data_IF_745055991220
#
_entry.id   IF_745055991220
#
_cell.length_a   1.000
_cell.length_b   1.000
_cell.length_c   1.000
_cell.angle_alpha   90.00
_cell.angle_beta   90.00
_cell.angle_gamma   90.00
#
_symmetry.space_group_name_H-M   'P 1'
#
loop_
_entity.id
_entity.type
_entity.pdbx_description
1 polymer ?
#
# COMPACT_ATOMS: atom_id res chain seq x y z
N UNK A 1 29.80 32.79 8.99
CA UNK A 1 28.44 32.87 9.08
C UNK A 1 28.37 32.55 7.20
N UNK A 2 27.62 31.51 7.60
CA UNK A 2 26.97 30.54 6.31
C UNK A 2 25.57 29.89 6.76
N UNK A 3 24.21 30.82 5.79
CA UNK A 3 23.09 30.00 6.10
C UNK A 3 22.84 28.81 5.76
N UNK A 4 22.32 27.62 5.75
CA UNK A 4 22.05 26.22 5.39
C UNK A 4 20.51 26.97 4.63
N UNK A 5 20.80 26.18 3.41
CA UNK A 5 19.83 26.28 2.12
C UNK A 5 18.68 25.85 2.89
N UNK A 6 17.60 26.55 2.67
CA UNK A 6 16.21 26.61 2.04
C UNK A 6 16.08 25.76 1.44
N UNK A 7 15.06 24.49 1.80
CA UNK A 7 14.46 23.64 0.12
C UNK A 7 12.94 24.05 0.38
N UNK A 8 13.00 23.89 -1.01
CA UNK A 8 11.58 24.54 -2.12
C UNK A 8 10.61 24.17 -0.99
N UNK A 9 9.42 24.54 -0.99
CA UNK A 9 8.22 23.95 -0.85
C UNK A 9 7.46 22.66 -1.55
N UNK A 10 7.32 21.91 -0.59
CA UNK A 10 6.16 20.52 -0.95
C UNK A 10 4.57 21.06 -1.87
N UNK A 11 4.54 21.44 -2.85
CA UNK A 11 3.26 21.20 -3.49
C UNK A 11 2.78 20.12 -4.27
N UNK A 12 1.50 19.69 -3.07
CA UNK A 12 0.34 19.05 -4.12
C UNK A 12 0.41 17.40 -4.08
N UNK A 13 -0.10 16.38 -3.36
CA UNK A 13 -0.90 15.58 -3.13
C UNK A 13 -0.66 13.67 -3.33
N UNK A 14 0.98 13.70 -3.50
CA UNK A 14 1.15 12.58 -3.12
C UNK A 14 2.60 12.54 -1.61
N UNK A 15 1.86 11.69 -0.74
CA UNK A 15 2.55 11.16 0.46
C UNK A 15 2.48 12.30 1.68
N UNK A 16 1.40 12.53 2.29
CA UNK A 16 1.60 12.91 4.15
C UNK A 16 1.13 11.68 4.52
N UNK A 17 0.76 11.03 3.95
CA UNK A 17 -0.01 9.59 4.69
C UNK A 17 0.59 7.89 4.80
N UNK A 18 0.29 8.38 6.43
CA UNK A 18 1.23 6.88 6.66
C UNK A 18 -0.32 5.48 6.93
N UNK A 19 0.25 5.00 6.74
CA UNK A 19 -1.37 3.80 6.55
C UNK A 19 -0.71 2.75 7.78
N UNK A 20 -1.48 1.99 8.92
CA UNK A 20 -1.34 1.05 9.48
C UNK A 20 -2.70 0.27 9.31
N UNK A 21 -2.47 -0.91 8.84
CA UNK A 21 -3.41 -2.47 9.02
C UNK A 21 -3.73 -2.99 10.35
N UNK A 22 -4.67 -2.96 10.81
CA UNK A 22 -5.59 -3.49 11.76
C UNK A 22 -6.94 -4.29 11.04
N UNK A 23 -7.14 -5.45 12.06
CA UNK A 23 -8.07 -5.93 11.68
C UNK A 23 -9.20 -5.18 10.92
N UNK A 24 -9.21 -5.28 9.58
CA UNK A 24 -10.24 -4.97 8.98
C UNK A 24 -10.83 -3.36 8.70
N UNK A 25 -9.84 -2.57 9.24
CA UNK A 25 -9.53 -1.68 9.07
C UNK A 25 -7.96 -0.67 8.47
N UNK A 26 -7.84 0.04 7.69
CA UNK A 26 -6.61 0.92 7.20
C UNK A 26 -7.34 2.26 7.80
N UNK A 27 -5.95 2.52 8.34
CA UNK A 27 -6.16 4.12 9.37
C UNK A 27 -5.04 4.94 8.52
N UNK A 28 -5.70 6.46 8.14
CA UNK A 28 -4.28 7.17 7.86
C UNK A 28 -4.10 7.98 9.17
N UNK A 29 -2.66 8.94 8.94
CA UNK A 29 -2.25 9.80 9.85
C UNK A 29 -1.75 11.09 8.95
N UNK A 30 -1.83 12.63 9.83
CA UNK A 30 -1.17 13.07 8.48
C UNK A 30 0.36 12.95 9.46
N UNK A 31 1.61 13.71 8.52
CA UNK A 31 3.04 13.53 8.69
C UNK A 31 3.74 14.88 8.63
N UNK A 32 3.62 15.39 9.59
CA UNK A 32 4.42 16.30 10.29
C UNK A 32 6.23 16.50 9.43
N UNK A 33 6.24 17.32 9.34
CA UNK A 33 7.66 17.50 8.41
C UNK A 33 8.96 17.07 9.35
N UNK A 34 8.91 16.80 10.36
CA UNK A 34 9.79 16.19 11.91
C UNK A 34 9.33 14.22 12.33
N UNK A 35 8.54 13.75 10.79
CA UNK A 35 7.88 12.57 11.01
C UNK A 35 6.86 12.86 12.08
N UNK A 36 6.72 13.48 13.19
CA UNK A 36 5.28 12.96 13.59
C UNK A 36 4.40 12.98 13.57
N UNK A 37 3.69 11.84 13.75
CA UNK A 37 2.03 11.72 13.62
C UNK A 37 1.28 12.39 14.25
N UNK A 38 -0.04 12.80 13.63
CA UNK A 38 -0.89 13.62 14.40
C UNK A 38 -2.39 12.96 13.11
N UNK A 39 -3.57 13.59 14.26
CA UNK A 39 -5.39 13.42 12.61
C UNK A 39 -5.25 11.88 12.42
N UNK A 40 -5.34 10.75 13.17
CA UNK A 40 -5.64 9.81 13.10
C UNK A 40 -7.17 9.39 12.58
N UNK A 41 -7.08 8.66 11.77
CA UNK A 41 -8.65 8.83 10.93
C UNK A 41 -8.65 7.33 9.92
N UNK A 42 -9.74 6.97 10.01
CA UNK A 42 -10.49 5.92 9.22
C UNK A 42 -10.25 6.18 7.83
N UNK A 43 -9.11 5.56 6.98
CA UNK A 43 -9.33 5.38 5.68
C UNK A 43 -9.90 4.43 4.85
N UNK A 44 -10.20 3.03 5.44
CA UNK A 44 -11.02 2.06 4.92
C UNK A 44 -11.41 1.06 6.04
N UNK A 45 -12.58 1.11 6.12
CA UNK A 45 -13.35 -0.38 6.70
C UNK A 45 -13.81 -1.26 5.83
N UNK A 46 -13.88 -2.61 6.14
CA UNK A 46 -14.60 -3.29 6.08
C UNK A 46 -13.23 -4.75 4.65
N UNK A 47 -12.59 -4.08 4.60
CA UNK A 47 -11.03 -4.49 4.04
C UNK A 47 -10.47 -5.38 4.96
N UNK A 48 -9.45 -6.56 4.50
CA UNK A 48 -8.60 -7.38 4.96
C UNK A 48 -7.18 -6.98 5.16
N UNK A 49 -6.66 -5.78 4.68
CA UNK A 49 -5.49 -5.39 4.64
C UNK A 49 -4.37 -6.15 5.19
N UNK A 50 -3.09 -6.63 4.50
CA UNK A 50 -1.82 -7.00 4.89
C UNK A 50 -0.83 -5.78 4.68
N UNK A 51 -0.01 -6.58 3.86
CA UNK A 51 0.59 -4.85 2.33
C UNK A 51 0.18 -4.50 1.88
N UNK A 52 1.05 -2.89 1.72
CA UNK A 52 0.01 -1.81 1.44
C UNK A 52 1.41 -1.27 0.45
N UNK A 53 0.24 0.01 0.05
CA UNK A 53 1.48 0.59 -1.12
C UNK A 53 0.45 2.00 -1.76
N UNK A 54 0.50 3.48 -1.85
CA UNK A 54 0.06 4.34 -1.90
C UNK A 54 0.40 4.72 -3.97
N UNK A 55 -0.29 4.99 -4.72
CA UNK A 55 -0.49 5.52 -5.95
C UNK A 55 -0.74 6.98 -5.94
N UNK A 56 0.39 7.78 -6.90
CA UNK A 56 0.08 9.08 -7.30
C UNK A 56 -0.89 9.76 -7.14
N UNK A 57 -2.48 9.09 -7.51
CA UNK A 57 -3.87 9.36 -7.33
C UNK A 57 -4.41 9.56 -6.00
N UNK A 58 -3.25 9.06 -5.16
CA UNK A 58 -3.70 9.15 -3.53
C UNK A 58 -4.49 8.05 -3.14
N UNK A 59 -4.70 6.86 -4.13
CA UNK A 59 -5.27 5.44 -3.89
C UNK A 59 -4.07 4.79 -3.30
N UNK A 60 -4.75 3.44 -2.70
CA UNK A 60 -3.67 2.55 -1.69
C UNK A 60 -4.13 1.26 -2.76
N UNK A 61 -2.73 0.33 -2.83
CA UNK A 61 -3.26 -0.66 -2.66
C UNK A 61 -2.86 -1.49 -2.00
N UNK A 62 -3.61 -2.63 -1.58
CA UNK A 62 -3.60 -3.68 -0.59
C UNK A 62 -4.49 -4.84 -0.41
N UNK A 63 -4.17 -6.30 -0.20
CA UNK A 63 -4.65 -7.49 0.46
C UNK A 63 -5.98 -7.30 0.34
N UNK A 64 -7.21 -8.06 -0.52
CA UNK A 64 -8.39 -7.85 0.01
C UNK A 64 -8.82 -8.65 1.02
N UNK A 65 -8.51 -9.52 2.15
CA UNK A 65 -8.23 -10.47 3.22
C UNK A 65 -8.72 -11.96 2.40
N UNK A 66 -8.67 -12.37 1.30
CA UNK A 66 -8.22 -13.54 0.58
C UNK A 66 -7.02 -13.85 -0.32
N UNK A 67 -7.52 -14.77 -1.79
CA UNK A 67 -6.63 -14.40 -2.63
C UNK A 67 -6.70 -13.57 -3.48
N UNK A 68 -5.83 -12.11 -3.12
CA UNK A 68 -6.23 -10.78 -4.11
C UNK A 68 -5.75 -9.87 -3.87
N UNK A 69 -5.55 -8.81 -4.35
CA UNK A 69 -5.66 -7.09 -4.00
C UNK A 69 -6.51 -6.42 -4.77
N UNK A 70 -6.87 -5.04 -3.92
CA UNK A 70 -7.67 -4.26 -4.49
C UNK A 70 -7.19 -2.21 -4.25
N UNK A 71 -7.52 -2.00 -5.19
CA UNK A 71 -6.95 -0.56 -5.55
C UNK A 71 -8.26 0.10 -4.58
N UNK A 72 -8.31 0.76 -4.08
CA UNK A 72 -9.04 2.05 -3.04
C UNK A 72 -8.39 2.93 -2.88
N UNK A 73 -9.84 4.09 -2.90
CA UNK A 73 -9.80 5.45 -2.25
C UNK A 73 -10.08 5.39 -1.30
N UNK A 74 -9.69 6.86 -0.15
CA UNK A 74 -10.02 7.10 0.80
C UNK A 74 -12.03 7.08 1.16
N UNK A 75 -12.20 6.61 1.97
CA UNK A 75 -13.95 6.09 2.35
C UNK A 75 -13.80 4.19 2.19
N UNK A 76 -13.03 3.78 1.38
CA UNK A 76 -12.81 2.66 1.48
C UNK A 76 -13.86 2.17 -0.67
N UNK A 77 -13.95 2.80 -1.42
CA UNK A 77 -14.24 2.52 -2.13
C UNK A 77 -13.22 2.12 -2.79
N UNK A 78 -13.62 1.03 -4.09
CA UNK A 78 -13.05 -0.44 -4.24
C UNK A 78 -12.65 0.29 -6.10
N UNK A 79 -11.45 1.06 -6.41
CA UNK A 79 -10.99 1.18 -7.87
C UNK A 79 -10.98 0.08 -8.80
N UNK A 80 -10.23 -0.93 -8.43
CA UNK A 80 -9.56 -1.84 -9.34
C UNK A 80 -9.57 -2.95 -8.08
N UNK A 81 -9.02 -4.09 -9.01
CA UNK A 81 -9.15 -5.39 -8.26
C UNK A 81 -8.40 -6.39 -9.07
N UNK A 82 -7.21 -7.28 -8.26
CA UNK A 82 -6.71 -8.10 -9.25
C UNK A 82 -6.31 -9.35 -8.42
N UNK A 83 -7.40 -10.32 -8.92
CA UNK A 83 -7.71 -11.87 -8.50
C UNK A 83 -6.22 -12.49 -8.66
N UNK A 84 -6.00 -13.00 -7.49
CA UNK A 84 -4.67 -14.11 -7.23
C UNK A 84 -4.89 -15.37 -7.19
N UNK A 85 -3.82 -16.26 -7.43
CA UNK A 85 -4.39 -17.92 -6.73
C UNK A 85 -4.33 -18.17 -5.79
N UNK A 86 -3.60 -17.00 -4.47
CA UNK A 86 -2.76 -17.10 -3.65
C UNK A 86 -2.63 -15.81 -2.51
N UNK A 87 -2.59 -15.78 -1.18
CA UNK A 87 -2.70 -14.66 -0.42
C UNK A 87 -1.39 -13.46 -0.97
N UNK A 88 -2.08 -12.17 -0.92
CA UNK A 88 -0.66 -11.43 -0.95
C UNK A 88 -0.43 -10.91 -0.01
N UNK A 89 0.75 -10.70 0.75
CA UNK A 89 1.71 -10.23 1.65
C UNK A 89 2.26 -8.84 1.48
N UNK A 90 2.67 -8.53 0.46
CA UNK A 90 3.47 -7.07 0.12
C UNK A 90 3.08 -6.97 -1.18
N UNK A 91 3.01 -5.64 -1.42
CA UNK A 91 2.63 -5.12 -2.69
C UNK A 91 3.44 -3.94 -2.86
N UNK A 92 4.51 -3.31 -3.87
CA UNK A 92 4.93 -2.56 -4.13
C UNK A 92 4.83 -1.97 -5.46
N UNK A 93 4.80 -0.54 -5.55
CA UNK A 93 4.42 -0.06 -6.57
C UNK A 93 6.11 0.43 -7.41
N UNK A 94 6.93 -0.16 -8.66
CA UNK A 94 8.29 0.12 -8.87
C UNK A 94 8.39 -0.01 -10.40
N UNK A 95 9.48 -0.33 -11.07
CA UNK A 95 10.12 -0.32 -12.52
C UNK A 95 9.89 1.09 -13.20
N UNK A 96 11.16 1.11 -14.18
CA UNK A 96 11.60 2.11 -14.55
C UNK A 96 10.48 2.94 -15.29
N UNK A 97 9.28 2.70 -15.50
CA UNK A 97 7.81 4.00 -15.61
C UNK A 97 6.90 4.06 -14.50
N UNK A 98 7.41 3.30 -13.09
CA UNK A 98 6.65 3.31 -12.05
C UNK A 98 5.50 2.75 -12.05
N UNK A 99 4.90 1.88 -13.14
CA UNK A 99 3.73 1.48 -13.23
C UNK A 99 3.58 -0.15 -13.39
N UNK A 100 4.85 -1.06 -12.80
CA UNK A 100 4.46 -2.07 -12.14
C UNK A 100 4.16 -2.82 -10.53
N UNK A 101 2.92 -3.05 -10.29
CA UNK A 101 2.99 -3.79 -9.29
C UNK A 101 3.38 -5.05 -8.79
N UNK A 102 4.47 -5.27 -8.39
CA UNK A 102 5.19 -6.33 -7.51
C UNK A 102 4.04 -6.65 -6.52
N UNK A 103 4.15 -8.25 -6.35
CA UNK A 103 2.70 -8.43 -5.38
C UNK A 103 3.70 -10.03 -4.78
N UNK A 104 4.00 -9.82 -3.78
CA UNK A 104 4.89 -11.04 -2.95
C UNK A 104 3.59 -11.88 -2.27
N UNK A 105 3.11 -13.19 -2.42
CA UNK A 105 2.23 -14.11 -2.78
C UNK A 105 2.80 -15.14 -2.45
N UNK A 106 1.82 -16.29 -1.51
CA UNK A 106 1.79 -17.64 -1.19
C UNK A 106 0.59 -18.06 -0.48
N UNK A 107 0.74 -19.23 -0.31
CA UNK A 107 -0.67 -19.93 -0.09
C UNK A 107 -0.61 -20.34 1.04
N UNK A 108 -1.97 -19.55 1.83
CA UNK A 108 -2.34 -19.33 2.95
C UNK A 108 -2.94 -20.51 3.46
N UNK A 109 -3.08 -21.00 4.91
CA UNK A 109 -3.74 -21.98 5.41
C UNK A 109 -3.48 -21.87 7.09
N UNK A 110 -4.58 -21.08 7.39
CA UNK A 110 -4.73 -20.41 8.78
C UNK A 110 -4.60 -21.71 9.71
N UNK A 111 -4.84 -23.20 9.56
CA UNK A 111 -4.65 -24.44 10.24
C UNK A 111 -3.23 -24.85 10.21
N UNK A 112 -2.36 -24.36 9.60
CA UNK A 112 -0.74 -24.84 9.34
C UNK A 112 0.10 -23.73 8.42
N UNK A 113 0.03 -22.37 9.62
CA UNK A 113 0.69 -20.98 8.71
C UNK A 113 1.94 -21.04 8.32
N UNK A 114 2.87 -22.40 8.87
CA UNK A 114 3.94 -22.62 8.80
C UNK A 114 4.72 -23.73 8.52
N UNK A 115 3.48 -24.57 8.00
CA UNK A 115 4.11 -25.89 7.39
C UNK A 115 3.27 -26.60 5.95
N UNK A 116 4.00 -27.49 5.01
CA UNK A 116 3.55 -27.58 4.06
C UNK A 116 5.08 -27.34 3.22
N UNK A 117 4.68 -27.06 1.70
CA UNK A 117 5.57 -26.84 0.77
C UNK A 117 5.90 -25.61 0.69
N UNK A 118 7.19 -24.66 0.30
CA UNK A 118 7.27 -23.67 0.35
C UNK A 118 6.88 -22.42 -1.40
N UNK A 119 5.66 -22.09 -0.74
CA UNK A 119 5.00 -21.33 -2.32
C UNK A 119 4.96 -20.47 -2.58
N UNK A 120 5.50 -19.80 -1.69
CA UNK A 120 5.95 -17.99 -2.24
C UNK A 120 6.22 -17.71 -3.57
N UNK A 121 5.65 -16.68 -4.19
CA UNK A 121 6.31 -16.10 -5.94
C UNK A 121 5.65 -14.51 -5.42
N UNK A 122 6.96 -14.06 -6.37
CA UNK A 122 6.65 -12.21 -6.65
C UNK A 122 5.94 -12.61 -8.15
N UNK A 123 5.05 -11.83 -7.91
CA UNK A 123 3.90 -11.79 -9.46
C UNK A 123 3.57 -10.51 -9.60
N UNK A 124 3.52 -9.88 -10.83
CA UNK A 124 3.60 -8.47 -11.47
C UNK A 124 2.55 -8.29 -12.03
N UNK A 125 1.77 -7.14 -12.21
CA UNK A 125 0.69 -6.33 -12.64
C UNK A 125 1.16 -5.24 -13.52
N UNK A 126 0.68 -4.55 -14.50
CA UNK A 126 0.66 -3.24 -14.80
C UNK A 126 -1.14 -2.79 -14.03
N UNK A 127 -0.51 -1.37 -13.39
CA UNK A 127 -0.67 -0.48 -12.80
C UNK A 127 -1.32 1.01 -12.97
N UNK A 128 -2.80 1.06 -13.03
CA UNK A 128 -3.52 2.29 -14.07
C UNK A 128 -2.99 3.47 -13.47
N UNK A 129 -1.94 3.46 -12.07
CA UNK A 129 -1.11 4.86 -11.57
C UNK A 129 -0.11 4.22 -11.52
N UNK A 130 0.52 5.57 -11.12
CA UNK A 130 2.25 5.56 -11.27
C UNK A 130 2.27 5.50 -9.35
N UNK A 131 3.40 5.06 -8.69
CA UNK A 131 3.93 4.25 -7.85
C UNK A 131 4.39 5.86 -7.03
N UNK A 132 3.66 6.27 -5.82
CA UNK A 132 4.09 7.07 -5.08
C UNK A 132 5.30 6.62 -3.95
N UNK A 133 6.09 7.53 -3.71
CA UNK A 133 6.92 7.78 -2.77
C UNK A 133 8.45 7.83 -3.79
N UNK A 134 9.57 7.73 -2.75
CA UNK A 134 10.89 7.80 -2.82
C UNK A 134 11.18 6.31 -3.42
N UNK A 135 11.57 5.64 -4.53
CA UNK A 135 12.17 3.95 -4.30
C UNK A 135 13.48 3.87 -3.20
#
# INVERSE_FOLDING_TARGET
>A
MGRPQRWPAWEETALKKRLSACPRTLTAFDIAPDGGLSNRRGFAKGIGPDGICTDADGAVWTGSGGQGCVRIREGGEVLDRIELDRAPFALMLGGSDRRTLFIMTAVWDAANPFGGRRTGQVVTATAPALGAGWP
#
